data_IF_156682177338
#
_entry.id   IF_156682177338
#
_cell.length_a   1.000
_cell.length_b   1.000
_cell.length_c   1.000
_cell.angle_alpha   90.00
_cell.angle_beta   90.00
_cell.angle_gamma   90.00
#
_symmetry.space_group_name_H-M   'P 1'
#
loop_
_entity.id
_entity.type
_entity.pdbx_description
1 polymer ?
#
# COMPACT_ATOMS: atom_id res chain seq x y z
N UNK A 1 19.23 4.37 6.99
CA UNK A 1 19.06 2.77 7.51
C UNK A 1 17.72 2.86 5.99
N UNK A 2 17.88 1.77 5.30
CA UNK A 2 16.82 1.22 4.19
C UNK A 2 16.29 0.02 4.47
N UNK A 3 15.01 -0.06 4.92
CA UNK A 3 14.43 -1.17 4.34
C UNK A 3 14.75 -2.22 3.03
N UNK A 4 14.91 -3.49 3.71
CA UNK A 4 14.86 -4.60 2.32
C UNK A 4 14.21 -5.81 2.27
N UNK A 5 13.01 -6.07 1.80
CA UNK A 5 12.58 -7.62 1.82
C UNK A 5 12.84 -8.32 0.72
N UNK A 6 13.19 -9.58 1.55
CA UNK A 6 13.59 -10.45 0.38
C UNK A 6 12.80 -11.96 0.41
N UNK A 7 12.38 -12.33 -0.43
CA UNK A 7 11.41 -13.53 -0.37
C UNK A 7 12.82 -14.64 -0.97
N UNK A 8 12.58 -15.71 0.05
CA UNK A 8 13.03 -16.92 -0.94
C UNK A 8 11.97 -18.36 -0.33
N UNK A 9 11.90 -18.80 -2.46
CA UNK A 9 11.10 -19.88 -2.07
C UNK A 9 9.55 -19.18 -2.02
N UNK A 10 9.25 -18.34 -1.51
CA UNK A 10 7.61 -17.84 -1.32
C UNK A 10 6.91 -18.73 -2.21
N UNK A 11 5.69 -19.10 -1.76
CA UNK A 11 4.16 -20.03 -1.55
C UNK A 11 3.05 -19.55 -1.18
N UNK A 12 1.84 -19.47 -1.88
CA UNK A 12 0.80 -19.27 -1.16
C UNK A 12 -0.22 -20.69 -1.77
N UNK A 13 -0.65 -21.18 -1.20
CA UNK A 13 -1.94 -22.13 -1.38
C UNK A 13 -3.17 -21.49 -0.54
N UNK A 14 -4.42 -21.81 -1.22
CA UNK A 14 -5.95 -22.17 -0.30
C UNK A 14 -5.96 -23.50 -0.74
N UNK A 15 -6.13 -24.36 0.42
CA UNK A 15 -6.40 -25.87 0.48
C UNK A 15 -5.22 -26.60 -0.53
N UNK A 16 -5.54 -27.04 -1.67
CA UNK A 16 -4.58 -27.93 -2.42
C UNK A 16 -4.35 -26.72 -3.90
N UNK A 17 -4.82 -26.09 -3.90
CA UNK A 17 -4.57 -24.76 -5.33
C UNK A 17 -3.90 -23.78 -4.84
N UNK A 18 -2.10 -24.02 -5.24
CA UNK A 18 -1.47 -22.81 -5.66
C UNK A 18 -1.95 -21.78 -6.08
N UNK A 19 -1.97 -20.54 -5.48
CA UNK A 19 -2.29 -19.08 -5.78
C UNK A 19 -0.84 -19.00 -6.75
N UNK A 20 -0.03 -19.26 -6.19
CA UNK A 20 1.70 -18.50 -6.53
C UNK A 20 2.47 -19.91 -5.52
N UNK A 21 3.78 -19.59 -6.30
CA UNK A 21 4.85 -20.69 -5.83
C UNK A 21 6.47 -20.00 -6.41
N UNK A 22 7.44 -20.42 -5.68
CA UNK A 22 8.91 -20.70 -5.72
C UNK A 22 8.63 -18.44 -6.77
N UNK A 23 8.73 -17.87 -5.69
CA UNK A 23 8.65 -16.43 -5.80
C UNK A 23 10.44 -16.46 -5.11
N UNK A 24 11.10 -15.49 -5.72
CA UNK A 24 12.68 -15.42 -5.05
C UNK A 24 12.66 -13.79 -5.45
N UNK A 25 12.62 -12.76 -4.57
CA UNK A 25 12.59 -12.01 -5.18
C UNK A 25 13.25 -11.03 -3.93
N UNK A 26 13.98 -9.70 -4.18
CA UNK A 26 14.11 -8.83 -3.02
C UNK A 26 13.32 -7.56 -3.59
N UNK A 27 12.65 -6.91 -2.74
CA UNK A 27 12.22 -5.26 -2.84
C UNK A 27 13.33 -4.53 -1.80
N UNK A 28 13.99 -3.16 -2.18
CA UNK A 28 14.93 -2.43 -1.89
C UNK A 28 14.27 -1.21 -1.63
N UNK A 29 14.68 -0.22 -0.27
CA UNK A 29 14.30 1.59 -0.61
C UNK A 29 14.92 2.39 -1.42
N UNK A 30 14.00 3.01 -2.28
CA UNK A 30 14.23 4.07 -2.97
C UNK A 30 14.03 3.33 -4.15
N UNK A 31 12.78 2.32 -4.34
CA UNK A 31 12.31 1.81 -5.52
C UNK A 31 10.78 1.80 -5.39
N UNK A 32 10.01 1.58 -6.43
CA UNK A 32 8.99 1.28 -6.83
C UNK A 32 8.63 -0.12 -7.42
N UNK A 33 7.91 -0.35 -6.99
CA UNK A 33 7.48 -1.85 -7.65
C UNK A 33 6.07 -1.63 -8.17
N UNK A 34 5.82 -2.84 -9.31
CA UNK A 34 4.03 -2.81 -9.64
C UNK A 34 4.36 -4.69 -9.97
N UNK A 35 3.35 -4.81 -9.20
CA UNK A 35 3.02 -5.87 -8.86
C UNK A 35 1.69 -6.38 -10.59
N UNK A 36 2.35 -7.00 -11.58
CA UNK A 36 0.99 -7.19 -13.07
C UNK A 36 0.29 -8.59 -12.74
N UNK A 37 -1.26 -8.66 -12.84
CA UNK A 37 -2.16 -9.38 -13.39
C UNK A 37 -3.56 -9.57 -13.37
N UNK A 38 -3.81 -10.29 -14.39
CA UNK A 38 -5.37 -10.05 -13.96
C UNK A 38 -6.08 -10.11 -13.07
N UNK A 39 -7.76 -9.55 -13.00
CA UNK A 39 -8.16 -10.12 -11.88
C UNK A 39 -8.34 -11.15 -11.15
N UNK A 40 -7.94 -11.85 -10.02
CA UNK A 40 -8.15 -12.89 -9.57
C UNK A 40 -6.88 -13.43 -10.25
N UNK A 41 -5.75 -12.81 -9.98
CA UNK A 41 -4.77 -13.94 -10.55
C UNK A 41 -3.31 -14.11 -9.50
N UNK A 42 -3.91 -12.93 -7.93
CA UNK A 42 -3.57 -13.30 -6.57
C UNK A 42 -2.73 -12.26 -6.27
N UNK A 43 -2.50 -11.18 -6.95
CA UNK A 43 -1.87 -9.84 -6.94
C UNK A 43 -2.41 -9.56 -5.46
N UNK A 44 -3.76 -9.50 -4.97
CA UNK A 44 -4.00 -8.85 -3.42
C UNK A 44 -3.58 -10.32 -2.21
N UNK A 45 -3.24 -11.35 -2.94
CA UNK A 45 -2.53 -12.19 -2.04
C UNK A 45 -1.65 -12.35 -1.91
N UNK A 46 -0.87 -11.83 -2.96
CA UNK A 46 1.12 -11.25 -2.51
C UNK A 46 1.25 -10.46 -2.17
N UNK A 47 0.48 -9.21 -2.07
CA UNK A 47 0.30 -7.94 -0.86
C UNK A 47 -0.05 -8.16 0.43
N UNK A 48 -0.86 -9.33 0.92
CA UNK A 48 -1.12 -9.72 2.18
C UNK A 48 -0.12 -10.69 2.55
N UNK A 49 0.47 -11.26 1.79
CA UNK A 49 1.85 -12.14 2.24
C UNK A 49 3.07 -11.05 2.39
N UNK A 50 3.16 -10.19 1.68
CA UNK A 50 3.92 -8.73 1.70
C UNK A 50 3.97 -8.35 2.84
N UNK A 51 3.30 -7.98 3.33
CA UNK A 51 2.57 -6.89 4.73
C UNK A 51 2.24 -8.34 5.98
N UNK A 52 2.92 -9.26 5.84
CA UNK A 52 3.05 -10.00 6.69
C UNK A 52 1.44 -10.46 7.51
N UNK A 53 0.32 -9.62 6.94
CA UNK A 53 -0.88 -9.81 6.78
C UNK A 53 -1.69 -11.69 6.80
N UNK A 54 -0.91 -12.17 6.43
CA UNK A 54 -0.58 -13.46 5.35
C UNK A 54 0.58 -14.47 5.65
N UNK A 55 0.16 -15.62 6.21
CA UNK A 55 1.88 -16.10 6.77
C UNK A 55 1.80 -16.89 4.97
N UNK A 56 2.90 -17.07 4.60
CA UNK A 56 3.69 -17.78 3.30
C UNK A 56 2.77 -19.39 3.38
N UNK A 57 2.60 -20.23 2.59
CA UNK A 57 2.66 -21.28 2.84
C UNK A 57 3.86 -22.20 2.56
N UNK A 58 4.62 -21.88 1.66
CA UNK A 58 5.94 -22.21 1.38
C UNK A 58 7.22 -20.85 1.57
N UNK A 59 8.39 -21.20 1.49
CA UNK A 59 9.62 -20.12 1.50
C UNK A 59 9.60 -19.58 3.20
N UNK A 60 10.12 -18.66 2.64
CA UNK A 60 10.81 -17.73 3.93
C UNK A 60 10.62 -15.76 3.40
N UNK A 61 10.18 -15.02 3.91
CA UNK A 61 10.29 -13.85 4.27
C UNK A 61 10.54 -13.08 5.31
N UNK A 62 11.84 -12.72 4.74
CA UNK A 62 12.99 -11.78 5.49
C UNK A 62 12.66 -10.28 5.61
N UNK A 63 12.35 -9.34 6.66
CA UNK A 63 12.36 -8.15 6.46
C UNK A 63 13.93 -7.81 7.02
N UNK A 64 14.64 -6.65 6.53
CA UNK A 64 15.88 -6.26 7.20
C UNK A 64 15.95 -4.71 7.40
N UNK A 65 16.12 -3.93 8.38
CA UNK A 65 16.24 -2.52 8.55
C UNK A 65 17.64 -2.42 8.81
N UNK A 66 18.69 -2.03 7.78
CA UNK A 66 20.25 -1.89 7.75
C UNK A 66 20.47 -3.54 7.71
N UNK A 67 21.40 -3.92 9.09
CA UNK A 67 21.92 -5.02 9.39
C UNK A 67 20.54 -5.68 10.46
N UNK A 68 19.44 -5.06 10.69
CA UNK A 68 18.58 -6.18 11.67
C UNK A 68 17.38 -6.67 11.13
N UNK A 69 17.07 -7.71 11.64
CA UNK A 69 16.24 -8.29 11.15
C UNK A 69 15.16 -8.26 12.01
N UNK A 70 14.38 -7.13 10.94
CA UNK A 70 12.56 -6.85 11.99
C UNK A 70 11.39 -8.51 12.16
N UNK A 71 10.97 -8.51 13.21
CA UNK A 71 10.68 -9.06 13.50
C UNK A 71 8.93 -8.42 12.50
N UNK A 72 7.61 -9.45 13.05
CA UNK A 72 6.30 -9.07 11.99
C UNK A 72 5.90 -7.45 12.79
N UNK A 73 6.28 -7.88 14.32
CA UNK A 73 5.66 -6.37 15.15
C UNK A 73 5.79 -5.35 14.58
N UNK A 74 7.06 -5.58 14.56
CA UNK A 74 8.37 -3.72 14.05
C UNK A 74 7.78 -3.73 12.14
N UNK A 75 7.26 -4.69 11.77
CA UNK A 75 7.33 -4.47 10.27
C UNK A 75 5.69 -3.75 10.21
N UNK A 76 5.08 -3.86 10.90
CA UNK A 76 3.46 -3.24 11.10
C UNK A 76 3.58 -1.98 11.50
N UNK A 77 4.50 -1.57 12.18
CA UNK A 77 5.04 0.06 12.39
C UNK A 77 5.10 0.70 11.09
N UNK A 78 6.12 0.20 10.30
CA UNK A 78 6.62 0.61 9.20
C UNK A 78 5.81 0.19 7.94
N UNK A 79 4.92 -0.12 7.79
CA UNK A 79 3.85 -0.49 6.88
C UNK A 79 2.66 0.45 7.00
N UNK A 80 2.33 1.05 5.56
CA UNK A 80 0.90 1.13 5.19
C UNK A 80 0.54 0.68 4.09
N UNK A 81 -0.85 0.39 4.12
CA UNK A 81 -1.55 -0.39 2.81
C UNK A 81 -3.22 0.34 2.75
N UNK A 82 -2.90 0.72 1.61
CA UNK A 82 -4.53 1.13 0.56
C UNK A 82 -5.25 -0.12 -0.05
N UNK A 83 -5.60 -0.44 0.26
CA UNK A 83 -6.18 -1.78 -0.79
C UNK A 83 -7.95 -1.49 -0.64
N UNK A 84 -8.91 -2.32 -1.68
CA UNK A 84 -10.30 -2.32 -1.77
C UNK A 84 -11.08 -2.67 -0.43
N UNK A 85 -10.19 -3.91 0.02
CA UNK A 85 -10.35 -4.05 1.60
C UNK A 85 -9.94 -3.82 2.84
N UNK A 86 -9.46 -2.73 2.50
CA UNK A 86 -9.49 -2.46 3.90
C UNK A 86 -10.35 -1.34 4.13
N UNK A 87 -11.14 -0.87 5.20
CA UNK A 87 -12.29 -0.18 5.56
C UNK A 87 -11.85 0.93 6.49
N UNK A 88 -12.73 2.04 6.42
CA UNK A 88 -12.31 3.02 7.32
C UNK A 88 -13.43 2.56 8.39
N UNK A 89 -13.05 3.68 9.40
CA UNK A 89 -14.15 3.31 10.23
C UNK A 89 -15.29 4.78 10.02
N UNK A 90 -16.31 3.97 9.98
CA UNK A 90 -17.48 4.70 9.04
C UNK A 90 -18.02 5.31 10.03
N UNK A 91 -17.79 5.50 11.36
CA UNK A 91 -18.79 6.40 12.28
C UNK A 91 -17.59 7.74 12.99
N UNK A 92 -16.61 7.62 12.57
CA UNK A 92 -15.55 8.91 12.11
C UNK A 92 -16.18 9.80 11.50
N UNK A 93 -15.87 11.18 11.99
CA UNK A 93 -15.42 12.09 11.00
C UNK A 93 -14.13 12.05 10.41
N UNK A 94 -14.45 12.75 9.16
CA UNK A 94 -12.90 12.93 8.20
C UNK A 94 -11.51 12.95 9.54
N UNK A 95 -12.06 14.50 10.02
CA UNK A 95 -11.12 15.10 10.71
C UNK A 95 -10.62 13.90 12.20
N UNK A 96 -11.67 13.40 12.91
CA UNK A 96 -11.56 12.26 13.65
C UNK A 96 -10.72 11.01 13.41
N UNK A 97 -10.82 10.89 12.08
CA UNK A 97 -10.20 9.89 11.44
C UNK A 97 -8.68 9.99 10.80
N UNK A 98 -8.45 11.12 10.65
CA UNK A 98 -6.91 12.10 9.95
C UNK A 98 -6.41 11.58 11.80
N UNK A 99 -6.75 12.52 13.06
CA UNK A 99 -6.55 12.65 14.34
C UNK A 99 -6.36 10.99 14.73
N UNK A 100 -6.89 9.71 14.76
CA UNK A 100 -7.18 9.02 14.98
C UNK A 100 -5.96 7.96 14.40
N UNK A 101 -6.25 7.91 13.19
CA UNK A 101 -4.71 7.78 12.06
C UNK A 101 -3.13 7.89 12.78
N UNK A 102 -2.97 8.73 12.67
CA UNK A 102 -1.64 9.70 12.97
C UNK A 102 -1.71 9.76 14.60
N UNK A 103 -1.99 9.36 15.57
CA UNK A 103 -2.05 8.61 16.76
C UNK A 103 -1.13 7.22 16.87
N UNK A 104 -1.01 6.83 15.68
CA UNK A 104 -0.34 5.35 15.27
C UNK A 104 0.71 5.34 14.74
N UNK A 105 0.70 6.40 13.56
CA UNK A 105 1.73 6.43 12.62
C UNK A 105 2.13 8.20 12.74
N UNK A 106 3.42 8.55 12.15
CA UNK A 106 3.64 9.82 12.10
C UNK A 106 3.43 10.11 10.57
N UNK A 107 3.36 11.53 10.53
CA UNK A 107 3.34 11.98 8.94
C UNK A 107 4.95 12.07 8.41
N UNK A 108 4.66 12.22 7.54
CA UNK A 108 6.02 12.16 6.50
C UNK A 108 6.35 13.61 6.68
N UNK A 109 7.54 13.94 6.95
CA UNK A 109 8.27 15.09 6.85
C UNK A 109 8.04 16.58 6.45
N UNK A 110 7.18 16.59 5.07
CA UNK A 110 6.73 17.37 4.58
C UNK A 110 5.17 17.42 4.37
N UNK A 111 4.33 17.20 5.52
CA UNK A 111 3.30 16.97 5.90
C UNK A 111 2.75 16.80 7.26
N UNK A 112 1.93 17.43 7.43
CA UNK A 112 0.96 17.78 8.78
C UNK A 112 -0.63 17.67 8.50
N UNK A 113 -1.25 17.54 9.09
CA UNK A 113 -2.61 17.40 9.32
C UNK A 113 -3.54 18.74 8.47
N UNK A 114 -2.98 19.55 7.70
CA UNK A 114 -3.54 20.55 7.24
C UNK A 114 -3.32 20.56 5.82
N UNK A 115 -1.75 20.06 5.52
CA UNK A 115 -1.77 19.72 4.48
C UNK A 115 -2.57 18.39 3.69
N UNK A 116 -2.42 17.27 4.68
CA UNK A 116 -2.92 16.03 4.27
C UNK A 116 -4.64 16.54 3.90
N UNK A 117 -5.42 17.31 4.95
CA UNK A 117 -7.03 17.96 4.26
C UNK A 117 -6.36 18.33 3.32
N UNK A 118 -5.86 19.79 2.76
CA UNK A 118 -5.68 20.11 1.81
C UNK A 118 -5.37 19.19 0.36
N UNK A 119 -4.75 18.56 0.39
CA UNK A 119 -4.22 17.34 -0.87
C UNK A 119 -5.56 16.53 -0.91
N UNK A 120 -6.34 16.31 0.14
CA UNK A 120 -7.78 15.86 -0.18
C UNK A 120 -8.57 16.44 -1.03
N UNK A 121 -8.63 17.80 -0.17
CA UNK A 121 -9.66 18.84 -1.08
C UNK A 121 -10.92 18.78 0.00
N UNK A 122 -10.95 17.92 0.88
CA UNK A 122 -12.15 17.58 1.01
C UNK A 122 -12.39 18.36 2.63
N UNK A 123 -11.79 20.09 2.88
CA UNK A 123 -11.89 20.81 3.76
C UNK A 123 -13.35 20.79 3.97
N UNK A 124 -14.53 20.96 3.11
CA UNK A 124 -15.78 21.23 3.63
C UNK A 124 -16.37 20.22 3.98
N UNK A 125 -15.92 18.72 4.21
CA UNK A 125 -16.37 17.70 4.28
C UNK A 125 -15.51 17.16 5.76
N UNK A 126 -14.81 17.88 6.69
CA UNK A 126 -13.77 17.96 7.96
C UNK A 126 -15.11 17.59 9.08
N UNK A 127 -16.30 17.42 9.33
CA UNK A 127 -16.87 17.53 10.13
C UNK A 127 -18.19 16.49 10.01
N UNK A 128 -17.82 15.74 8.60
CA UNK A 128 -18.60 14.62 8.21
C UNK A 128 -18.08 13.49 8.12
N UNK A 129 -19.00 12.58 8.56
CA UNK A 129 -19.28 11.20 8.80
C UNK A 129 -18.58 10.40 7.78
N UNK A 130 -17.40 9.50 7.50
CA UNK A 130 -17.30 8.76 6.67
C UNK A 130 -17.92 7.93 5.89
N UNK A 131 -19.07 7.47 6.68
CA UNK A 131 -20.45 6.63 6.10
C UNK A 131 -20.87 7.19 4.79
N UNK A 132 -20.97 8.82 4.92
CA UNK A 132 -21.73 9.63 4.30
C UNK A 132 -20.82 9.99 2.61
N UNK A 133 -19.10 9.76 3.15
CA UNK A 133 -18.48 9.76 1.93
C UNK A 133 -18.43 8.87 0.51
N UNK A 134 -18.76 9.52 -0.82
CA UNK A 134 -18.53 8.94 -1.97
C UNK A 134 -17.64 7.82 -1.93
N UNK A 135 -18.03 6.39 -2.91
CA UNK A 135 -16.78 5.15 -3.08
C UNK A 135 -15.64 6.47 -3.05
N UNK A 136 -15.23 7.33 -4.03
CA UNK A 136 -13.98 7.95 -4.64
C UNK A 136 -13.72 8.90 -3.46
N UNK A 137 -14.48 9.30 -2.50
CA UNK A 137 -13.92 10.35 -1.63
C UNK A 137 -13.43 8.94 -0.74
N UNK A 138 -13.75 8.00 -0.21
CA UNK A 138 -13.12 6.82 0.47
C UNK A 138 -11.83 6.29 -0.15
N UNK A 139 -11.68 6.38 -1.26
CA UNK A 139 -10.86 6.13 -1.75
C UNK A 139 -9.34 6.68 -1.66
N UNK A 140 -9.56 7.93 -2.05
CA UNK A 140 -8.79 9.42 -2.04
C UNK A 140 -8.33 9.03 -0.08
N UNK A 141 -9.39 8.97 1.08
CA UNK A 141 -8.83 9.23 2.00
C UNK A 141 -8.05 7.75 2.63
N UNK A 142 -8.15 6.75 1.36
CA UNK A 142 -7.26 5.49 1.93
C UNK A 142 -6.53 5.49 1.76
N UNK A 143 -5.77 6.20 0.61
CA UNK A 143 -4.40 6.29 -0.07
C UNK A 143 -3.77 7.68 0.18
N UNK A 144 -4.49 8.66 0.84
CA UNK A 144 -3.94 9.79 1.36
C UNK A 144 -3.38 9.28 2.65
N UNK A 145 -3.82 8.75 3.72
CA UNK A 145 -3.73 7.95 5.09
C UNK A 145 -2.57 7.36 4.50
N UNK A 146 -2.39 6.25 3.62
CA UNK A 146 -1.38 5.48 3.60
C UNK A 146 -0.11 6.15 3.19
N UNK A 147 -0.40 7.23 2.15
CA UNK A 147 0.63 8.24 1.30
C UNK A 147 1.42 8.87 2.09
N UNK A 148 0.79 9.74 2.90
CA UNK A 148 1.04 10.84 3.59
C UNK A 148 1.70 10.22 5.24
N UNK A 149 1.59 8.64 5.31
CA UNK A 149 2.24 8.25 6.83
C UNK A 149 4.04 8.24 6.50
N UNK A 150 4.44 8.39 7.61
CA UNK A 150 6.26 8.19 7.84
C UNK A 150 6.32 6.86 7.66
N UNK A 151 5.83 5.73 6.73
CA UNK A 151 5.92 4.23 6.74
C UNK A 151 7.25 3.56 5.72
N UNK A 152 8.00 2.63 5.59
CA UNK A 152 8.93 2.55 5.20
C UNK A 152 8.57 1.61 3.89
N UNK A 153 7.69 1.10 4.08
CA UNK A 153 6.85 0.13 3.50
C UNK A 153 5.59 0.91 2.83
N UNK A 154 5.01 0.98 1.66
CA UNK A 154 3.72 1.31 1.63
C UNK A 154 2.87 0.37 0.15
N UNK A 155 1.89 -0.17 0.35
CA UNK A 155 1.17 -1.20 -0.62
C UNK A 155 -0.07 -0.65 -0.60
N UNK A 156 0.06 -0.69 -2.15
CA UNK A 156 -1.42 -0.21 -2.75
C UNK A 156 -1.61 -1.13 -3.20
N UNK A 157 -3.25 -1.36 -3.77
CA UNK A 157 -3.61 -2.91 -3.87
C UNK A 157 -5.08 -1.91 -4.96
N UNK A 158 -4.95 -1.54 -6.45
CA UNK A 158 -5.78 -1.06 -7.33
C UNK A 158 -6.65 0.30 -7.32
N UNK A 159 -5.43 1.07 -6.69
CA UNK A 159 -5.48 2.41 -5.66
C UNK A 159 -6.08 3.21 -6.71
N UNK A 160 -6.82 3.22 -8.29
CA UNK A 160 -7.47 4.69 -8.52
C UNK A 160 -8.96 3.78 -9.01
N UNK A 161 -9.21 2.08 -8.35
CA UNK A 161 -10.62 1.67 -8.38
C UNK A 161 -11.56 3.10 -7.36
N UNK A 162 -12.70 3.26 -8.49
CA UNK A 162 -13.48 4.03 -7.75
C UNK A 162 -12.98 5.68 -8.04
N UNK A 163 -12.14 5.96 -8.78
CA UNK A 163 -11.85 7.45 -8.79
C UNK A 163 -11.99 7.69 -10.39
N UNK A 164 -12.64 9.04 -10.81
CA UNK A 164 -12.89 9.52 -12.13
C UNK A 164 -11.38 9.88 -12.37
N UNK A 165 -11.62 10.14 -13.44
CA UNK A 165 -9.82 11.22 -14.39
C UNK A 165 -9.61 12.16 -13.30
N UNK A 166 -10.16 12.69 -12.96
CA UNK A 166 -9.42 14.38 -11.76
C UNK A 166 -9.27 13.07 -10.85
N UNK A 167 -9.79 12.19 -10.20
CA UNK A 167 -9.19 11.50 -9.27
C UNK A 167 -7.96 10.71 -9.72
N UNK A 168 -7.64 10.49 -10.97
CA UNK A 168 -6.04 9.37 -11.00
C UNK A 168 -5.07 10.66 -11.49
N UNK A 169 -5.80 11.76 -11.90
CA UNK A 169 -4.64 12.81 -11.48
C UNK A 169 -4.15 12.86 -10.56
N UNK A 170 -4.93 13.50 -9.41
CA UNK A 170 -5.05 13.32 -7.77
C UNK A 170 -4.16 12.47 -7.20
N UNK A 171 -4.13 10.95 -7.94
CA UNK A 171 -3.46 10.01 -7.19
C UNK A 171 -1.79 10.03 -7.88
N UNK A 172 -1.79 10.75 -9.02
CA UNK A 172 -0.62 11.07 -9.82
C UNK A 172 0.22 11.61 -8.51
N UNK A 173 -0.38 12.85 -8.31
CA UNK A 173 0.43 14.01 -7.64
C UNK A 173 0.36 13.87 -6.21
N UNK A 174 -0.08 12.69 -5.76
CA UNK A 174 -0.27 11.92 -4.52
C UNK A 174 1.27 11.26 -4.33
N UNK A 175 1.34 10.57 -5.36
CA UNK A 175 2.52 9.49 -5.41
C UNK A 175 3.77 10.30 -5.80
N UNK A 176 3.53 11.05 -6.31
CA UNK A 176 4.63 12.23 -6.58
C UNK A 176 5.77 12.68 -4.98
N UNK A 177 4.93 12.68 -4.24
CA UNK A 177 4.92 13.59 -3.12
C UNK A 177 5.14 12.47 -1.87
N UNK A 178 4.90 11.45 -2.13
CA UNK A 178 4.63 10.03 -1.36
C UNK A 178 5.98 9.45 -1.77
N UNK A 179 6.98 9.11 -3.30
CA UNK A 179 7.83 8.75 -3.54
C UNK A 179 9.45 9.01 -2.55
N UNK A 180 10.01 8.51 -2.31
CA UNK A 180 11.02 8.74 -1.31
C UNK A 180 11.87 7.75 -1.13
N UNK A 181 13.42 8.32 -1.31
CA UNK A 181 14.42 7.14 -1.37
C UNK A 181 14.83 6.13 -0.14
N UNK A 182 14.17 6.65 0.77
CA UNK A 182 13.90 5.43 1.94
C UNK A 182 13.08 4.82 2.27
N UNK A 183 11.86 4.55 1.08
CA UNK A 183 10.37 3.94 0.82
C UNK A 183 10.59 2.92 -0.17
N UNK A 184 10.28 2.13 0.20
CA UNK A 184 9.99 1.01 -0.99
C UNK A 184 8.35 1.09 -0.99
N UNK A 185 7.67 1.61 -2.47
CA UNK A 185 5.99 1.40 -2.80
C UNK A 185 6.05 0.30 -3.59
N UNK A 186 5.11 -0.54 -3.71
CA UNK A 186 4.50 -1.34 -3.86
C UNK A 186 3.32 -1.12 -4.70
N UNK A 187 2.94 -1.40 -6.18
CA UNK A 187 1.28 -1.04 -6.08
C UNK A 187 0.95 -2.46 -7.20
N UNK A 188 -0.25 -2.84 -6.50
CA UNK A 188 -0.88 -3.87 -7.12
C UNK A 188 -2.29 -3.11 -8.17
N UNK A 189 -1.85 -3.57 -9.98
CA UNK A 189 -2.49 -2.92 -11.07
C UNK A 189 -2.69 -3.98 -12.07
N UNK A 190 -3.29 -3.32 -12.60
CA UNK A 190 -3.69 -4.13 -14.50
C UNK A 190 -3.39 -2.94 -15.42
N UNK A 191 -3.74 -1.84 -14.70
CA UNK A 191 -3.89 -0.62 -15.60
C UNK A 191 -2.61 -0.09 -15.15
N UNK A 192 -1.95 0.40 -16.88
CA UNK A 192 -0.46 1.30 -16.94
C UNK A 192 -0.42 2.19 -16.44
N UNK A 193 -1.55 2.84 -16.50
CA UNK A 193 -1.71 4.52 -15.63
C UNK A 193 -1.12 4.72 -14.08
N UNK A 194 -1.55 3.46 -13.42
CA UNK A 194 -1.59 3.29 -11.99
C UNK A 194 -0.02 3.09 -12.09
N UNK A 195 0.78 2.65 -12.50
CA UNK A 195 1.72 1.69 -12.06
C UNK A 195 3.27 2.35 -13.23
N UNK A 196 2.77 3.28 -13.78
CA UNK A 196 4.28 3.93 -14.88
C UNK A 196 5.25 4.44 -14.06
N UNK A 197 5.04 5.20 -13.32
CA UNK A 197 5.97 5.77 -12.49
C UNK A 197 6.73 4.89 -11.70
N UNK A 198 6.52 3.30 -11.62
CA UNK A 198 7.41 2.18 -10.97
C UNK A 198 8.68 2.24 -11.41
N UNK A 199 9.49 1.83 -11.34
CA UNK A 199 11.11 1.31 -11.06
C UNK A 199 11.12 -0.01 -12.11
N UNK A 200 10.20 -1.00 -11.14
CA UNK A 200 10.64 -2.48 -11.91
C UNK A 200 9.03 -2.90 -11.82
N UNK A 201 8.91 -4.03 -12.45
CA UNK A 201 7.85 -4.56 -12.70
C UNK A 201 7.87 -6.11 -12.83
N UNK A 202 6.89 -6.69 -12.02
CA UNK A 202 6.52 -8.19 -11.78
C UNK A 202 5.12 -8.93 -11.96
N UNK A 203 5.89 -9.87 -12.81
CA UNK A 203 4.17 -10.54 -12.92
C UNK A 203 4.20 -11.70 -12.28
N UNK A 204 2.76 -11.46 -11.71
CA UNK A 204 2.38 -12.24 -10.99
C UNK A 204 2.18 -13.87 -11.47
N UNK A 205 1.76 -14.01 -12.62
CA UNK A 205 1.57 -14.74 -13.57
C UNK A 205 2.83 -16.05 -14.03
N UNK A 206 3.95 -14.99 -13.40
CA UNK A 206 5.07 -16.22 -13.92
C UNK A 206 5.37 -16.94 -12.44
N UNK A 207 4.69 -17.12 -11.72
CA UNK A 207 4.50 -17.66 -10.34
C UNK A 207 3.69 -18.56 -10.01
N UNK A 208 2.48 -18.63 -10.90
CA UNK A 208 1.59 -19.66 -11.36
C UNK A 208 2.03 -21.06 -11.38
N UNK A 209 1.56 -22.11 -10.81
CA UNK A 209 1.28 -23.41 -10.56
C UNK A 209 0.91 -23.99 -11.82
#
# INVERSE_FOLDING_TARGET
MNLKITLKDIGRRYNNEWIFRHINYTFESGKSYAILGHNGSGKSTFLKVLSSSLTPSAGELIYTYGEEVLSVDQIYQQLSLAAPYVELIEEFTLNELIDFHFKFKNYLPSFDKETVVSLLGLEHALDREIRFFSSGMRQRVKLALACCSASSLVLLDEPTSNLDSAGEEWYMNLIDRAKLKSRILVVCSNQKKEYEFCDETISILDFKA
#
